data_IF_840946243114
#
_entry.id   IF_840946243114
#
_cell.length_a   1.000
_cell.length_b   1.000
_cell.length_c   1.000
_cell.angle_alpha   90.00
_cell.angle_beta   90.00
_cell.angle_gamma   90.00
#
_symmetry.space_group_name_H-M   'P 1'
#
loop_
_entity.id
_entity.type
_entity.pdbx_description
1 polymer ?
#
# COMPACT_ATOMS: atom_id res chain seq x y z
N UNK A 1 12.16 -1.78 8.29
CA UNK A 1 10.90 -1.96 7.38
C UNK A 1 11.20 -2.11 6.26
N UNK A 2 10.78 -3.45 6.12
CA UNK A 2 11.14 -3.65 4.67
C UNK A 2 10.22 -4.08 3.66
N UNK A 3 10.18 -3.38 2.33
CA UNK A 3 9.33 -3.12 1.23
C UNK A 3 8.79 -4.03 0.45
N UNK A 4 8.78 -4.74 -0.13
CA UNK A 4 8.20 -5.96 -0.79
C UNK A 4 7.42 -5.53 -2.34
N UNK A 5 7.74 -4.28 -3.32
CA UNK A 5 6.88 -4.30 -4.59
C UNK A 5 6.43 -5.36 -5.07
N UNK A 6 4.89 -5.50 -5.43
CA UNK A 6 4.42 -6.85 -6.40
C UNK A 6 4.48 -5.82 -8.15
N UNK A 7 4.61 -6.50 -8.77
CA UNK A 7 4.23 -5.77 -10.10
C UNK A 7 3.85 -6.88 -11.17
N UNK A 8 3.46 -7.95 -10.80
CA UNK A 8 2.92 -8.93 -11.31
C UNK A 8 1.76 -9.70 -10.32
N UNK A 9 0.52 -10.10 -11.56
CA UNK A 9 -0.20 -10.66 -10.32
C UNK A 9 -0.12 -12.11 -10.34
N UNK A 10 0.81 -12.88 -10.99
CA UNK A 10 0.92 -14.34 -10.94
C UNK A 10 1.96 -14.75 -9.66
N UNK A 11 2.51 -13.24 -8.93
CA UNK A 11 3.12 -13.58 -7.82
C UNK A 11 2.63 -14.21 -6.41
N UNK A 12 2.92 -15.11 -6.13
CA UNK A 12 2.75 -15.75 -5.13
C UNK A 12 1.71 -15.22 -3.77
N UNK A 13 2.33 -14.24 -3.49
CA UNK A 13 2.12 -13.20 -2.19
C UNK A 13 0.90 -12.15 -3.02
N UNK A 14 0.22 -11.88 -3.97
CA UNK A 14 -0.82 -11.15 -4.42
C UNK A 14 -2.23 -11.67 -3.80
N UNK A 15 -2.46 -12.93 -3.97
CA UNK A 15 -3.64 -13.52 -3.23
C UNK A 15 -3.51 -12.65 -1.90
N UNK A 16 -2.59 -13.10 -1.16
CA UNK A 16 -2.68 -12.50 0.24
C UNK A 16 -3.12 -10.70 0.42
N UNK A 17 -2.03 -10.03 -0.13
CA UNK A 17 -1.98 -8.77 -0.49
C UNK A 17 -3.48 -8.63 -0.37
N UNK A 18 -4.06 -9.13 -1.79
CA UNK A 18 -5.60 -8.62 -2.21
C UNK A 18 -6.55 -9.18 -0.96
N UNK A 19 -6.39 -9.94 0.09
CA UNK A 19 -7.39 -10.28 0.16
C UNK A 19 -7.10 -9.07 2.12
N UNK A 20 -6.33 -8.66 2.40
CA UNK A 20 -5.71 -7.32 3.17
C UNK A 20 -6.51 -6.48 2.54
N UNK A 21 -6.22 -5.86 1.22
CA UNK A 21 -7.29 -4.86 0.58
C UNK A 21 -8.47 -4.97 0.81
N UNK A 22 -9.09 -5.81 0.14
CA UNK A 22 -10.77 -6.13 -0.01
C UNK A 22 -10.84 -6.02 1.86
N UNK A 23 -10.32 -6.42 2.36
CA UNK A 23 -10.73 -6.56 3.94
C UNK A 23 -10.99 -5.16 4.56
N UNK A 24 -9.85 -3.94 3.96
CA UNK A 24 -9.71 -2.85 4.58
C UNK A 24 -9.83 -1.62 4.05
N UNK A 25 -10.41 -1.95 2.77
CA UNK A 25 -11.22 -0.72 2.14
C UNK A 25 -12.82 -0.84 1.62
N UNK A 26 -14.08 0.26 1.84
CA UNK A 26 -15.37 0.09 1.48
C UNK A 26 -15.16 -0.84 -0.37
N UNK A 27 -15.78 -1.43 -0.69
CA UNK A 27 -15.80 -1.72 -2.09
C UNK A 27 -15.88 -1.01 -2.66
N UNK A 28 -16.56 0.82 -2.67
CA UNK A 28 -16.77 1.83 -3.24
C UNK A 28 -15.50 2.58 -3.47
N UNK A 29 -14.59 2.05 -2.28
CA UNK A 29 -13.05 2.71 -2.82
C UNK A 29 -11.96 1.92 -3.53
N UNK A 30 -12.25 0.73 -3.77
CA UNK A 30 -11.54 -0.41 -4.14
C UNK A 30 -11.30 -0.39 -5.90
N UNK A 31 -10.32 -0.56 -6.47
CA UNK A 31 -10.21 -0.42 -7.54
C UNK A 31 -10.87 -2.26 -7.95
N UNK A 32 -11.42 -2.17 -8.90
CA UNK A 32 -12.06 -3.52 -9.49
C UNK A 32 -10.74 -4.48 -9.54
N UNK A 33 -11.26 -5.63 -9.71
CA UNK A 33 -9.87 -6.74 -9.72
C UNK A 33 -9.01 -7.00 -10.59
N UNK A 34 -9.57 -6.80 -11.81
CA UNK A 34 -9.20 -7.25 -13.24
C UNK A 34 -8.37 -5.24 -13.56
N UNK A 35 -8.57 -4.68 -13.31
CA UNK A 35 -8.30 -2.83 -13.29
C UNK A 35 -6.81 -3.37 -12.03
N UNK A 36 -6.64 -3.84 -10.95
CA UNK A 36 -5.74 -4.01 -9.82
C UNK A 36 -4.46 -4.66 -10.66
N UNK A 37 -5.09 -6.00 -11.36
CA UNK A 37 -4.22 -6.59 -11.60
C UNK A 37 -3.23 -6.15 -12.86
N UNK A 38 -4.04 -4.91 -14.09
CA UNK A 38 -3.78 -4.87 -15.30
C UNK A 38 -2.86 -3.38 -14.75
N UNK A 39 -2.93 -3.08 -13.31
CA UNK A 39 -2.32 -1.31 -12.84
C UNK A 39 -0.94 -1.88 -12.40
N UNK A 40 -0.90 -3.31 -11.64
CA UNK A 40 0.93 -3.62 -11.04
C UNK A 40 1.89 -3.73 -11.66
N UNK A 41 1.84 -3.85 -12.99
CA UNK A 41 3.00 -3.28 -14.12
C UNK A 41 3.30 -2.01 -14.27
N UNK A 42 2.47 -0.92 -14.30
CA UNK A 42 2.57 0.06 -14.30
C UNK A 42 3.61 0.73 -13.68
N UNK A 43 4.63 1.25 -14.62
CA UNK A 43 6.25 1.56 -13.73
C UNK A 43 6.02 3.03 -12.86
N UNK A 44 5.26 3.49 -13.12
CA UNK A 44 5.04 4.40 -11.70
C UNK A 44 4.20 4.29 -10.26
N UNK A 45 3.39 3.39 -11.00
CA UNK A 45 2.29 2.43 -9.99
C UNK A 45 3.12 1.15 -8.81
N UNK A 46 3.49 1.79 -7.25
CA UNK A 46 4.00 0.64 -6.29
C UNK A 46 2.36 0.38 -5.50
N UNK A 47 2.39 -1.12 -5.61
CA UNK A 47 1.95 -1.66 -4.83
C UNK A 47 2.73 -2.93 -3.83
N UNK A 48 2.99 -2.02 -2.65
CA UNK A 48 4.00 -2.30 -2.31
C UNK A 48 3.48 -3.03 -0.42
N UNK A 49 3.85 -4.38 -0.25
CA UNK A 49 4.08 -4.97 0.73
C UNK A 49 5.14 -4.37 2.20
N UNK A 50 4.92 -4.34 3.33
CA UNK A 50 5.19 -3.91 4.37
C UNK A 50 5.58 -5.00 5.03
N UNK A 51 6.68 -5.44 5.19
CA UNK A 51 7.35 -6.06 6.20
C UNK A 51 7.91 -5.74 7.60
N UNK A 52 7.81 -6.52 8.35
CA UNK A 52 8.66 -6.55 10.02
C UNK A 52 9.50 -7.89 10.23
N UNK A 53 10.49 -7.90 9.50
CA UNK A 53 11.25 -9.17 9.56
C UNK A 53 10.60 -10.31 8.91
N UNK A 54 10.15 -11.16 9.41
CA UNK A 54 9.29 -12.31 7.93
C UNK A 54 7.75 -12.02 8.05
N UNK A 55 7.35 -11.18 9.45
CA UNK A 55 5.67 -10.80 9.32
C UNK A 55 5.19 -10.07 8.65
N UNK A 56 4.36 -9.96 7.64
CA UNK A 56 3.42 -9.49 6.87
C UNK A 56 2.79 -8.62 7.61
N UNK A 57 2.53 -7.21 7.41
CA UNK A 57 2.58 -5.79 8.39
C UNK A 57 1.20 -5.12 7.81
N UNK A 58 1.63 -4.76 6.16
CA UNK A 58 0.67 -4.35 6.03
C UNK A 58 1.06 -3.73 4.37
N UNK A 59 -0.09 -2.87 3.53
CA UNK A 59 0.21 -2.22 2.30
C UNK A 59 0.60 -0.88 2.19
N UNK A 60 1.24 -0.45 1.21
CA UNK A 60 1.33 0.98 1.13
C UNK A 60 0.95 1.01 -0.66
N UNK A 61 0.03 1.57 -0.81
CA UNK A 61 -0.42 1.53 -2.67
C UNK A 61 -0.22 2.95 -3.24
N UNK A 62 0.79 3.10 -4.03
CA UNK A 62 1.07 4.50 -4.48
C UNK A 62 1.30 4.99 -5.58
N UNK A 63 1.74 6.03 -6.64
CA UNK A 63 2.18 6.59 -7.77
C UNK A 63 3.17 7.25 -7.42
N UNK A 64 4.39 6.95 -7.88
CA UNK A 64 5.07 7.88 -8.07
C UNK A 64 5.47 8.89 -9.18
N UNK A 65 5.68 10.64 -8.76
CA UNK A 65 5.32 11.35 -10.12
C UNK A 65 6.81 11.84 -9.76
N UNK A 66 7.33 12.81 -10.63
CA UNK A 66 8.34 13.78 -10.64
C UNK A 66 8.83 14.33 -9.48
N UNK A 67 7.40 15.49 -8.43
CA UNK A 67 7.64 15.61 -7.24
C UNK A 67 6.92 15.70 -6.31
N UNK A 68 5.81 14.51 -6.74
CA UNK A 68 4.99 14.17 -5.26
C UNK A 68 5.25 12.44 -5.53
N UNK A 69 4.42 11.76 -4.58
CA UNK A 69 4.00 10.57 -4.05
C UNK A 69 3.13 10.77 -3.82
N UNK A 70 1.37 10.19 -4.33
CA UNK A 70 0.16 10.27 -3.93
C UNK A 70 -0.27 8.58 -3.24
N UNK A 71 -0.65 8.16 -1.90
CA UNK A 71 -1.33 7.34 -1.53
C UNK A 71 -1.93 7.20 -2.08
N UNK A 72 -2.81 6.69 -2.60
CA UNK A 72 -3.72 6.10 -2.42
C UNK A 72 -4.93 5.03 -1.95
N UNK A 73 -4.49 3.76 -1.50
CA UNK A 73 -4.55 2.96 -0.75
C UNK A 73 -3.49 2.64 0.60
N UNK A 74 -3.67 2.92 1.92
CA UNK A 74 -2.93 2.58 2.98
C UNK A 74 -3.67 1.76 3.66
N UNK A 75 -2.89 0.72 4.52
CA UNK A 75 -3.41 -0.23 5.36
C UNK A 75 -2.28 -0.83 6.53
N UNK A 76 -2.97 -1.18 7.24
CA UNK A 76 -2.18 -1.88 8.35
C UNK A 76 -2.82 -3.30 8.94
N UNK A 77 -2.62 -4.38 8.92
CA UNK A 77 -3.35 -5.21 9.72
C UNK A 77 -3.82 -5.26 10.81
N UNK A 78 -5.09 -5.58 11.35
CA UNK A 78 -5.93 -4.90 12.56
C UNK A 78 -4.90 -5.34 13.56
N UNK A 79 -4.89 -6.46 13.44
CA UNK A 79 -3.92 -7.48 14.81
C UNK A 79 -2.94 -6.63 15.15
N UNK A 80 -1.81 -5.57 14.15
CA UNK A 80 -0.55 -5.10 14.10
C UNK A 80 -0.90 -3.43 14.52
N UNK A 81 -1.93 -3.13 14.79
CA UNK A 81 -2.71 -1.86 15.33
C UNK A 81 -2.44 -1.29 16.23
N UNK A 82 -1.85 -0.17 16.77
CA UNK A 82 -1.17 0.94 17.86
C UNK A 82 0.31 0.33 17.91
N UNK A 83 0.69 -0.24 16.92
CA UNK A 83 2.47 -0.06 17.00
C UNK A 83 3.01 0.43 16.53
N UNK A 84 2.75 1.10 15.79
CA UNK A 84 3.44 2.58 14.80
C UNK A 84 3.83 2.29 13.54
N UNK A 85 3.51 1.34 13.18
CA UNK A 85 3.96 0.48 11.85
C UNK A 85 3.27 1.89 10.76
N UNK A 86 2.28 2.15 10.69
CA UNK A 86 1.68 3.09 10.08
C UNK A 86 2.55 4.61 10.10
N UNK A 87 2.91 5.02 10.95
CA UNK A 87 3.67 6.22 11.26
C UNK A 87 4.94 5.99 10.50
N UNK A 88 5.83 4.74 11.15
CA UNK A 88 7.08 4.40 10.18
C UNK A 88 7.09 4.29 8.79
N UNK A 89 5.87 3.56 8.24
CA UNK A 89 5.72 3.64 7.06
C UNK A 89 6.01 4.66 5.87
N UNK A 90 5.29 5.82 6.72
CA UNK A 90 5.07 7.25 6.05
C UNK A 90 5.97 7.76 6.51
N UNK A 91 6.96 7.59 7.49
CA UNK A 91 8.47 8.70 7.74
C UNK A 91 8.92 7.84 6.44
N UNK A 92 9.19 6.75 6.35
CA UNK A 92 10.36 6.25 5.14
C UNK A 92 9.80 6.68 4.01
N UNK A 93 8.63 6.83 3.87
CA UNK A 93 8.39 7.54 2.19
C UNK A 93 8.50 8.73 1.92
N UNK A 94 8.56 9.60 3.21
CA UNK A 94 9.12 11.02 2.89
C UNK A 94 10.11 11.53 3.30
N UNK A 95 11.40 10.14 3.33
CA UNK A 95 12.50 10.42 4.20
C UNK A 95 13.17 11.15 3.00
N UNK A 96 13.71 10.62 1.82
CA UNK A 96 14.19 12.09 0.75
C UNK A 96 13.80 13.28 0.75
N UNK A 97 12.97 13.65 1.04
CA UNK A 97 12.40 15.09 1.43
C UNK A 97 10.99 15.42 -0.22
N UNK A 98 10.42 14.18 -0.64
CA UNK A 98 9.56 14.26 -1.65
C UNK A 98 8.13 14.70 -1.09
N UNK A 99 7.44 15.16 -1.47
CA UNK A 99 6.37 15.42 -0.89
C UNK A 99 5.47 14.09 -0.85
N UNK A 100 4.64 14.47 -0.24
CA UNK A 100 3.94 12.77 0.54
C UNK A 100 2.43 13.29 0.04
N UNK A 101 1.34 12.84 -0.39
CA UNK A 101 -0.07 13.28 -0.80
C UNK A 101 -0.75 12.16 -0.39
N UNK A 102 -1.76 12.54 1.05
CA UNK A 102 -2.72 11.57 1.50
C UNK A 102 -4.14 11.85 1.69
N UNK A 103 -4.77 11.13 0.81
CA UNK A 103 -6.55 11.42 1.00
C UNK A 103 -6.69 10.65 2.18
N UNK A 104 -7.21 11.07 3.15
CA UNK A 104 -7.71 10.07 4.48
C UNK A 104 -9.16 11.19 4.03
N UNK A 105 -10.05 9.93 3.99
CA UNK A 105 -11.74 10.10 4.67
C UNK A 105 -11.42 10.48 6.11
N UNK A 106 -12.28 11.04 6.27
CA UNK A 106 -12.79 11.59 8.13
C UNK A 106 -13.52 10.41 8.58
N UNK A 107 -12.94 10.38 9.78
CA UNK A 107 -13.39 9.03 10.69
C UNK A 107 -15.20 9.19 11.13
N UNK A 108 -15.20 8.66 10.36
CA UNK A 108 -16.92 8.56 10.57
C UNK A 108 -17.52 8.05 12.50
#
# INVERSE_FOLDING_TARGET
>A
MEWRRLTQPEEPAFGRAMALYEASFPRHEQRLPDEQRAVLSHPEYHFTQLFDGAEFVGLLLYWEAEDFRYVEHFCVRPELRGRRYGAKALEELGRDGKTVVLEIDPPV
#
